data_IF_538678062978
#
_entry.id   IF_538678062978
#
_cell.length_a   1.000
_cell.length_b   1.000
_cell.length_c   1.000
_cell.angle_alpha   90.00
_cell.angle_beta   90.00
_cell.angle_gamma   90.00
#
_symmetry.space_group_name_H-M   'P 1'
#
loop_
_entity.id
_entity.type
_entity.pdbx_description
1 polymer ?
#
# COMPACT_ATOMS: atom_id res chain seq x y z
N UNK A 1 22.69 -22.41 17.09
CA UNK A 1 22.95 -20.90 16.72
C UNK A 1 23.01 -19.79 18.00
N UNK A 2 24.30 -19.49 18.02
CA UNK A 2 24.46 -18.41 19.25
C UNK A 2 23.71 -16.80 18.43
N UNK A 3 22.45 -16.76 18.92
CA UNK A 3 21.76 -15.93 18.96
C UNK A 3 22.72 -14.79 19.90
N UNK A 4 23.45 -13.58 18.58
CA UNK A 4 24.28 -12.58 18.67
C UNK A 4 23.38 -11.38 19.12
N UNK A 5 23.83 -10.81 20.28
CA UNK A 5 22.99 -10.06 21.43
C UNK A 5 22.84 -8.69 19.99
N UNK A 6 23.24 -8.32 19.28
CA UNK A 6 23.32 -7.13 18.01
C UNK A 6 22.32 -7.25 17.06
N UNK A 7 21.71 -8.70 17.04
CA UNK A 7 20.07 -9.07 16.28
C UNK A 7 18.64 -8.41 16.61
N UNK A 8 18.59 -8.41 17.93
CA UNK A 8 17.63 -8.01 18.41
C UNK A 8 17.43 -5.94 18.23
N UNK A 9 18.57 -5.56 18.30
CA UNK A 9 18.77 -3.77 18.65
C UNK A 9 18.58 -3.39 16.75
N UNK A 10 19.33 -4.35 15.65
CA UNK A 10 19.43 -4.16 14.47
C UNK A 10 17.94 -4.22 13.91
N UNK A 11 17.52 -5.87 14.56
CA UNK A 11 15.66 -5.14 14.02
C UNK A 11 15.04 -3.94 14.57
N UNK A 12 15.10 -4.15 15.89
CA UNK A 12 14.81 -2.61 16.37
C UNK A 12 14.19 -1.15 15.35
N UNK A 13 15.53 -1.62 15.32
CA UNK A 13 16.46 0.02 14.80
C UNK A 13 15.84 0.08 13.05
N UNK A 14 15.99 -1.03 12.21
CA UNK A 14 15.62 -1.16 11.08
C UNK A 14 14.20 -1.12 11.08
N UNK A 15 13.23 -1.16 12.27
CA UNK A 15 11.82 -0.98 11.88
C UNK A 15 11.79 0.17 12.07
N UNK A 16 11.93 0.99 12.99
CA UNK A 16 12.46 2.48 12.98
C UNK A 16 12.42 2.94 11.71
N UNK A 17 13.76 2.67 11.47
CA UNK A 17 13.95 3.31 9.81
C UNK A 17 12.63 3.28 8.81
N UNK A 18 12.22 2.11 8.48
CA UNK A 18 10.95 1.92 7.87
C UNK A 18 9.85 2.64 8.09
N UNK A 19 9.94 2.80 9.60
CA UNK A 19 8.20 3.79 9.78
C UNK A 19 8.66 5.35 9.33
N UNK A 20 10.23 5.91 9.49
CA UNK A 20 10.44 6.71 9.27
C UNK A 20 10.09 7.55 7.56
N UNK A 21 11.42 6.30 6.75
CA UNK A 21 11.53 6.70 5.45
C UNK A 21 9.94 6.12 5.18
N UNK A 22 8.78 5.39 5.31
CA UNK A 22 7.59 5.39 5.34
C UNK A 22 6.83 6.72 5.11
N UNK A 23 7.18 7.49 6.10
CA UNK A 23 6.83 8.49 6.71
C UNK A 23 7.32 9.98 5.10
N UNK A 24 8.82 9.87 4.98
CA UNK A 24 9.26 10.75 3.67
C UNK A 24 8.93 10.33 2.92
N UNK A 25 8.97 9.11 2.00
CA UNK A 25 8.20 8.60 0.78
C UNK A 25 6.66 9.32 0.90
N UNK A 26 5.60 8.96 1.97
CA UNK A 26 4.11 9.46 1.44
C UNK A 26 4.59 11.12 1.14
N UNK A 27 5.59 12.10 2.41
CA UNK A 27 5.44 13.43 1.73
C UNK A 27 6.17 13.61 0.27
N UNK A 28 7.59 12.72 -0.25
CA UNK A 28 8.26 12.83 -0.96
C UNK A 28 6.94 12.45 -2.58
N UNK A 29 5.99 11.73 -2.46
CA UNK A 29 5.09 11.49 -3.28
C UNK A 29 4.03 12.54 -3.73
N UNK A 30 4.00 12.99 -2.68
CA UNK A 30 2.86 13.93 -2.32
C UNK A 30 3.21 15.25 -3.08
N UNK A 31 4.52 15.56 -3.31
CA UNK A 31 5.41 16.29 -3.71
C UNK A 31 6.08 16.12 -5.48
N UNK A 32 6.70 15.41 -5.38
CA UNK A 32 7.19 15.06 -7.06
C UNK A 32 6.01 14.44 -8.07
N UNK A 33 5.58 13.69 -7.52
CA UNK A 33 4.12 13.07 -7.93
C UNK A 33 2.84 13.60 -7.89
N UNK A 34 2.49 14.89 -7.62
CA UNK A 34 1.52 15.74 -7.54
C UNK A 34 0.50 15.62 -8.77
N UNK A 35 0.67 15.74 -9.90
CA UNK A 35 -0.05 15.82 -10.69
C UNK A 35 -0.51 14.10 -11.20
N UNK A 36 0.13 13.67 -10.59
CA UNK A 36 -0.10 11.79 -11.36
C UNK A 36 -0.65 11.39 -10.11
N UNK A 37 -0.84 11.93 -8.48
CA UNK A 37 -1.94 12.16 -7.76
C UNK A 37 -3.27 12.94 -8.10
N UNK A 38 -3.06 13.73 -8.43
CA UNK A 38 -4.49 14.65 -8.93
C UNK A 38 -5.10 14.17 -9.99
N UNK A 39 -4.27 12.75 -11.06
CA UNK A 39 -4.88 12.22 -11.94
C UNK A 39 -5.77 11.19 -11.48
N UNK A 40 -4.81 10.47 -10.33
CA UNK A 40 -5.28 9.36 -9.92
C UNK A 40 -6.72 9.47 -8.81
N UNK A 41 -6.83 10.87 -8.64
CA UNK A 41 -8.07 10.92 -7.33
C UNK A 41 -9.18 11.54 -8.48
N UNK A 42 -9.13 11.56 -10.17
CA UNK A 42 -9.78 12.07 -10.95
C UNK A 42 -10.27 10.36 -11.06
N UNK A 43 -9.44 9.57 -11.46
CA UNK A 43 -9.71 8.51 -11.63
C UNK A 43 -10.61 7.43 -10.67
N UNK A 44 -10.09 7.78 -9.21
CA UNK A 44 -10.97 7.61 -7.89
C UNK A 44 -12.51 7.86 -8.15
N UNK A 45 -12.90 9.23 -8.40
CA UNK A 45 -13.97 9.76 -8.63
C UNK A 45 -14.70 9.39 -9.61
N UNK A 46 -14.12 8.93 -10.49
CA UNK A 46 -15.21 7.85 -11.81
C UNK A 46 -15.16 6.61 -11.27
N UNK A 47 -14.26 5.84 -10.61
CA UNK A 47 -14.34 4.44 -10.10
C UNK A 47 -15.69 4.31 -9.00
N UNK A 48 -15.92 5.96 -7.98
CA UNK A 48 -16.72 5.63 -7.25
C UNK A 48 -18.42 6.12 -8.05
N UNK A 49 -18.31 6.99 -9.00
CA UNK A 49 -19.50 7.07 -9.93
C UNK A 49 -20.07 5.67 -10.16
N UNK A 50 -19.36 5.12 -11.46
CA UNK A 50 -19.19 3.70 -11.76
C UNK A 50 -19.98 2.58 -10.86
N UNK A 51 -19.71 2.58 -9.32
CA UNK A 51 -19.60 1.70 -8.25
C UNK A 51 -21.27 2.62 -8.38
N UNK A 52 -21.89 4.12 -7.93
CA UNK A 52 -23.15 4.15 -7.75
C UNK A 52 -24.12 4.02 -8.83
N UNK A 53 -23.71 3.77 -10.36
CA UNK A 53 -23.94 3.25 -11.50
C UNK A 53 -24.51 1.81 -11.24
N UNK A 54 -23.63 1.08 -11.02
CA UNK A 54 -23.69 -0.33 -11.32
C UNK A 54 -24.90 -0.63 -9.81
N UNK A 55 -24.53 -0.17 -8.76
CA UNK A 55 -26.14 -0.18 -7.58
C UNK A 55 -27.24 0.22 -8.49
N UNK A 56 -27.76 1.09 -8.96
CA UNK A 56 -28.72 1.30 -9.68
C UNK A 56 -29.27 0.57 -10.69
N UNK A 57 -28.59 0.34 -12.01
CA UNK A 57 -28.41 -0.91 -12.39
C UNK A 57 -28.85 -2.33 -12.17
N UNK A 58 -28.04 -2.31 -11.08
CA UNK A 58 -28.72 -4.23 -9.74
C UNK A 58 -30.00 -3.61 -9.59
N UNK A 59 -30.22 -2.28 -8.91
CA UNK A 59 -32.06 -2.28 -8.33
C UNK A 59 -33.12 -2.24 -9.37
N UNK A 60 -32.18 -1.50 -10.58
CA UNK A 60 -33.03 -1.65 -12.28
C UNK A 60 -33.36 -3.13 -12.80
N UNK A 61 -32.56 -4.06 -12.23
CA UNK A 61 -32.91 -5.32 -12.62
C UNK A 61 -32.31 -5.40 -14.26
N UNK A 62 -31.65 -4.39 -14.44
CA UNK A 62 -30.62 -4.49 -15.95
C UNK A 62 -29.17 -4.91 -15.91
N UNK A 63 -29.30 -6.40 -15.95
CA UNK A 63 -28.41 -7.07 -15.27
C UNK A 63 -27.24 -6.95 -16.76
N UNK A 64 -27.29 -6.18 -18.05
CA UNK A 64 -25.82 -5.70 -18.76
C UNK A 64 -25.34 -4.91 -18.19
N UNK A 65 -26.15 -3.65 -18.26
CA UNK A 65 -25.61 -2.46 -17.73
C UNK A 65 -24.70 -2.34 -16.15
N UNK A 66 -25.27 -3.63 -15.48
CA UNK A 66 -24.35 -3.72 -14.12
C UNK A 66 -23.09 -4.29 -14.48
N UNK A 67 -23.21 -5.77 -15.62
CA UNK A 67 -21.88 -6.13 -15.69
C UNK A 67 -20.88 -5.13 -16.55
N UNK A 68 -21.63 -4.03 -16.97
CA UNK A 68 -20.83 -2.99 -18.21
C UNK A 68 -20.30 -2.47 -16.96
N UNK A 69 -20.49 -1.33 -16.27
CA UNK A 69 -20.22 -0.65 -15.19
C UNK A 69 -19.13 -1.58 -14.17
N UNK A 70 -19.38 -2.48 -14.08
CA UNK A 70 -18.52 -3.35 -12.84
C UNK A 70 -16.81 -4.24 -13.79
N UNK A 71 -17.11 -3.83 -15.47
CA UNK A 71 -15.97 -4.24 -15.96
C UNK A 71 -15.23 -2.58 -15.85
N UNK A 72 -15.72 -1.82 -16.58
CA UNK A 72 -15.23 -0.52 -16.57
C UNK A 72 -14.88 0.08 -14.98
N UNK A 73 -15.47 -0.13 -14.05
CA UNK A 73 -15.19 -0.16 -12.45
C UNK A 73 -13.11 -0.76 -12.63
N UNK A 74 -13.44 -2.27 -12.99
CA UNK A 74 -12.19 -2.90 -12.32
C UNK A 74 -11.25 -2.19 -13.21
N UNK A 75 -11.44 -1.97 -14.18
CA UNK A 75 -10.14 -1.72 -15.05
C UNK A 75 -9.77 -0.36 -14.82
N UNK A 76 -10.21 0.71 -14.15
CA UNK A 76 -9.91 1.53 -13.61
C UNK A 76 -9.25 1.36 -12.28
N UNK A 77 -9.58 0.56 -11.51
CA UNK A 77 -9.15 0.23 -9.79
C UNK A 77 -7.90 -0.42 -10.36
N UNK A 78 -7.75 -1.53 -11.29
CA UNK A 78 -6.44 -2.01 -11.61
C UNK A 78 -5.38 -0.86 -11.98
N UNK A 79 -5.74 -0.23 -12.65
CA UNK A 79 -4.86 0.51 -13.09
C UNK A 79 -4.36 1.76 -12.05
N UNK A 80 -5.28 2.07 -11.37
CA UNK A 80 -4.96 3.16 -9.74
C UNK A 80 -4.17 2.56 -9.24
N UNK A 81 -4.94 1.23 -8.46
CA UNK A 81 -4.13 0.55 -7.56
C UNK A 81 -2.43 0.34 -8.14
N UNK A 82 -2.11 -0.64 -9.37
CA UNK A 82 -0.99 -0.73 -9.94
C UNK A 82 -0.14 0.71 -9.67
N UNK A 83 -0.52 1.68 -10.23
CA UNK A 83 0.32 2.97 -10.39
C UNK A 83 0.52 3.66 -8.98
N UNK A 84 -0.48 3.40 -7.90
CA UNK A 84 -0.34 3.35 -6.72
C UNK A 84 0.99 3.16 -5.69
N UNK A 85 0.73 1.43 -6.22
CA UNK A 85 1.80 0.78 -5.31
C UNK A 85 3.46 0.80 -6.13
N UNK A 86 3.67 0.80 -7.10
CA UNK A 86 4.90 0.83 -7.88
C UNK A 86 5.54 2.48 -7.90
N UNK A 87 4.74 3.60 -7.82
CA UNK A 87 5.12 5.14 -7.40
C UNK A 87 5.49 5.15 -5.72
N UNK A 88 4.86 4.06 -4.52
CA UNK A 88 4.96 4.44 -3.56
C UNK A 88 6.48 3.49 -2.97
N UNK A 89 6.33 2.11 -3.79
CA UNK A 89 7.13 0.92 -3.16
C UNK A 89 8.50 1.56 -4.12
N UNK A 90 8.65 1.98 -5.18
CA UNK A 90 9.75 2.83 -5.82
C UNK A 90 10.17 3.46 -5.06
N UNK A 91 9.70 4.48 -4.61
CA UNK A 91 10.35 5.89 -4.06
C UNK A 91 10.43 5.32 -2.23
N UNK A 92 10.40 4.42 -2.13
CA UNK A 92 10.17 3.71 -0.50
C UNK A 92 11.44 3.06 -0.76
N UNK A 93 11.53 1.84 -1.61
CA UNK A 93 12.99 1.71 -1.65
C UNK A 93 13.95 2.02 -2.26
N UNK A 94 14.02 2.90 -3.20
CA UNK A 94 14.58 4.59 -3.29
C UNK A 94 15.64 5.45 -2.31
N UNK A 95 14.60 5.30 -1.40
CA UNK A 95 15.00 6.44 0.09
C UNK A 95 15.31 5.32 1.37
N UNK A 96 15.18 3.70 0.50
CA UNK A 96 15.73 3.16 2.20
C UNK A 96 16.90 2.77 1.65
N UNK A 97 17.72 2.32 0.06
CA UNK A 97 18.91 1.78 -0.36
C UNK A 97 19.97 2.35 0.54
N UNK A 98 20.16 3.58 0.75
CA UNK A 98 21.21 4.08 1.33
C UNK A 98 21.56 3.39 2.55
N UNK A 99 20.16 2.94 3.36
CA UNK A 99 20.33 2.56 4.66
C UNK A 99 20.37 0.68 5.11
N UNK A 100 20.06 0.56 3.45
CA UNK A 100 20.87 -0.88 3.34
C UNK A 100 21.90 -1.11 2.81
N UNK A 101 22.68 -0.09 2.47
CA UNK A 101 23.88 -0.07 1.97
C UNK A 101 24.98 0.18 3.15
N UNK A 102 24.34 1.03 4.07
CA UNK A 102 25.24 1.32 5.57
C UNK A 102 24.96 0.24 6.26
N UNK A 103 24.40 0.09 6.31
CA UNK A 103 23.97 -1.50 7.34
C UNK A 103 24.93 -2.31 6.62
N UNK A 104 25.29 -2.85 5.26
CA UNK A 104 25.90 -3.81 4.90
C UNK A 104 27.43 -3.70 5.30
N UNK A 105 27.76 -2.42 5.29
CA UNK A 105 28.91 -1.80 5.40
C UNK A 105 29.41 -1.81 6.57
N UNK A 106 28.54 -1.38 7.73
CA UNK A 106 28.91 -1.27 9.11
C UNK A 106 28.68 -2.60 10.00
N UNK A 107 27.70 -3.56 9.41
CA UNK A 107 27.41 -4.19 10.34
C UNK A 107 27.58 -5.55 9.93
N UNK A 108 27.95 -5.95 8.82
CA UNK A 108 28.67 -7.31 7.98
C UNK A 108 29.65 -7.82 9.08
N UNK A 109 30.23 -7.77 9.83
CA UNK A 109 31.23 -8.29 10.93
C UNK A 109 30.31 -8.44 11.90
N UNK A 110 29.06 -8.34 12.25
CA UNK A 110 28.24 -8.54 13.51
C UNK A 110 27.44 -9.49 13.46
N UNK A 111 26.55 -9.15 12.11
CA UNK A 111 25.44 -9.89 11.09
C UNK A 111 25.68 -10.46 9.77
N UNK A 112 25.05 -11.17 9.76
CA UNK A 112 24.87 -12.15 8.41
C UNK A 112 23.87 -11.54 7.67
N UNK A 113 24.44 -10.90 6.27
CA UNK A 113 23.59 -10.37 5.62
C UNK A 113 22.70 -9.48 6.28
N UNK A 114 23.44 -8.33 6.71
CA UNK A 114 22.13 -6.91 6.89
C UNK A 114 21.52 -6.56 5.84
N UNK A 115 21.64 -6.34 4.78
CA UNK A 115 21.51 -6.08 3.70
C UNK A 115 19.80 -6.53 3.51
N UNK A 116 20.47 -8.27 3.21
CA UNK A 116 18.79 -9.13 3.21
C UNK A 116 18.40 -9.11 4.19
N UNK A 117 18.11 -8.95 5.20
CA UNK A 117 17.79 -8.83 6.49
C UNK A 117 16.48 -7.54 6.39
N UNK A 118 17.33 -5.68 6.17
CA UNK A 118 16.73 -5.08 5.83
C UNK A 118 15.42 -4.81 4.86
N UNK A 119 16.07 -5.81 3.91
CA UNK A 119 15.05 -5.89 2.39
C UNK A 119 14.00 -6.78 3.24
N UNK A 120 14.10 -8.02 3.73
CA UNK A 120 12.97 -8.84 4.10
C UNK A 120 12.31 -7.98 4.92
N UNK A 121 12.93 -7.23 6.18
CA UNK A 121 11.67 -6.62 6.77
C UNK A 121 11.08 -5.76 6.91
N UNK A 122 11.66 -4.97 5.22
CA UNK A 122 10.91 -4.11 4.71
C UNK A 122 9.62 -4.56 3.56
N UNK A 123 9.56 -5.83 2.94
CA UNK A 123 8.98 -6.51 2.05
C UNK A 123 7.99 -6.97 2.90
N UNK A 124 8.20 -7.50 4.28
CA UNK A 124 7.54 -7.67 5.20
C UNK A 124 6.54 -7.06 5.81
N UNK A 125 6.76 -5.91 6.37
CA UNK A 125 6.55 -4.94 7.29
C UNK A 125 5.17 -4.38 5.55
N UNK A 126 5.57 -4.05 4.27
CA UNK A 126 4.95 -3.99 3.07
C UNK A 126 3.39 -4.78 3.16
N UNK A 127 4.07 -6.15 3.18
CA UNK A 127 2.88 -6.61 2.99
C UNK A 127 1.66 -6.79 4.36
N UNK A 128 2.22 -7.23 5.70
CA UNK A 128 1.46 -6.70 6.60
C UNK A 128 0.32 -5.68 6.80
N UNK A 129 1.76 -4.70 6.19
CA UNK A 129 -0.04 -3.05 6.07
C UNK A 129 -0.25 -3.04 4.83
N UNK A 130 -0.03 -4.13 3.75
CA UNK A 130 -1.42 -4.09 2.63
C UNK A 130 -2.77 -5.06 2.84
N UNK A 131 -1.86 -5.89 3.91
CA UNK A 131 -2.69 -6.86 4.31
C UNK A 131 -3.82 -6.56 5.34
N UNK A 132 -3.50 -5.79 5.75
CA UNK A 132 -4.19 -4.93 7.45
C UNK A 132 -4.91 -3.69 7.00
N UNK A 133 -4.27 -3.00 5.67
CA UNK A 133 -5.21 -2.06 5.13
C UNK A 133 -6.56 -3.25 4.30
N UNK A 134 -6.45 -3.85 3.21
CA UNK A 134 -8.02 -4.78 3.37
C UNK A 134 -8.80 -5.63 4.11
N UNK A 135 -8.21 -5.54 5.71
CA UNK A 135 -9.20 -6.13 6.29
C UNK A 135 -9.83 -5.22 7.21
N UNK A 136 -9.53 -4.09 7.53
CA UNK A 136 -9.47 -2.70 7.57
C UNK A 136 -11.04 -2.14 6.86
N UNK A 137 -10.16 -2.17 5.48
CA UNK A 137 -11.58 -1.74 4.22
C UNK A 137 -13.06 -2.54 4.54
N UNK A 138 -12.37 -3.89 4.48
CA UNK A 138 -13.61 -4.63 4.43
C UNK A 138 -14.46 -4.65 5.86
N UNK A 139 -13.59 -5.11 6.71
CA UNK A 139 -14.44 -4.46 8.12
C UNK A 139 -15.10 -3.00 8.16
N UNK A 140 -14.83 -1.93 7.57
CA UNK A 140 -15.60 -0.55 7.16
C UNK A 140 -16.91 -0.63 6.69
N UNK A 141 -16.21 -1.37 5.61
CA UNK A 141 -18.00 -1.78 4.66
C UNK A 141 -18.91 -2.70 5.21
N UNK A 142 -18.29 -3.75 6.16
CA UNK A 142 -19.45 -4.76 7.09
C UNK A 142 -20.02 -3.55 7.91
N UNK A 143 -19.60 -2.42 8.20
CA UNK A 143 -20.10 -1.62 9.33
C UNK A 143 -20.89 -0.46 8.75
N UNK A 144 -20.44 0.02 7.55
CA UNK A 144 -21.56 1.03 6.78
C UNK A 144 -22.58 -0.13 5.87
N UNK A 145 -22.83 -1.53 5.79
CA UNK A 145 -23.64 -1.87 5.05
C UNK A 145 -24.84 -2.02 6.37
N UNK A 146 -24.11 -2.88 7.86
CA UNK A 146 -25.08 -2.75 8.74
C UNK A 146 -25.90 -1.85 9.09
N UNK A 147 -25.42 -0.57 9.20
CA UNK A 147 -25.88 0.92 9.61
C UNK A 147 -26.87 0.94 8.81
N UNK A 148 -27.08 0.99 7.17
CA UNK A 148 -27.44 1.06 5.64
C UNK A 148 -29.07 0.42 6.41
N UNK A 149 -28.87 -0.97 6.60
CA UNK A 149 -29.88 -1.91 6.97
C UNK A 149 -30.77 -1.64 8.12
N UNK A 150 -30.20 -0.64 9.20
CA UNK A 150 -31.08 -0.46 10.14
C UNK A 150 -31.49 0.93 9.89
N UNK A 151 -31.59 1.59 8.49
CA UNK A 151 -32.29 2.79 8.58
C UNK A 151 -33.95 2.27 7.61
#
# INVERSE_FOLDING_TARGET
MDFNFFYIPFILVTFAVILIVERITARVVSIIFRKDLEEMEEQQRKIAEYHELSLLALASRDRLAYEGFREMMNELYWKVFFRQLIIASTVFFIILSPYMFLSEFLLKEYITSPFSMVFATAIFYFMMKNVYGYFKDLVELRREVKKAQLR
#
